data_IF_153950934663
#
_entry.id   IF_153950934663
#
_cell.length_a   1.000
_cell.length_b   1.000
_cell.length_c   1.000
_cell.angle_alpha   90.00
_cell.angle_beta   90.00
_cell.angle_gamma   90.00
#
_symmetry.space_group_name_H-M   'P 1'
#
loop_
_entity.id
_entity.type
_entity.pdbx_description
1 polymer ?
#
# COMPACT_ATOMS: atom_id res chain seq x y z
N UNK A 1 -10.22 -19.98 -5.56
CA UNK A 1 -9.49 -21.05 -6.31
C UNK A 1 -8.17 -21.62 -5.07
N UNK A 2 -7.77 -22.44 -4.87
CA UNK A 2 -7.30 -23.25 -3.82
C UNK A 2 -5.50 -23.24 -4.78
N UNK A 3 -4.52 -22.63 -4.35
CA UNK A 3 -3.08 -22.73 -5.08
C UNK A 3 -2.32 -22.84 -3.84
N UNK A 4 -1.18 -23.82 -4.23
CA UNK A 4 -0.14 -23.81 -2.89
C UNK A 4 0.93 -22.97 -3.65
N UNK A 5 1.37 -22.01 -3.10
CA UNK A 5 2.50 -21.46 -2.89
C UNK A 5 4.12 -21.72 -2.14
N UNK A 6 4.88 -22.30 -3.06
CA UNK A 6 5.66 -23.02 -2.42
C UNK A 6 5.39 -24.01 -1.37
N UNK A 7 5.49 -24.32 -0.18
CA UNK A 7 5.07 -24.71 0.94
C UNK A 7 4.10 -24.32 1.47
N UNK A 8 3.06 -23.59 1.25
CA UNK A 8 1.78 -22.88 1.69
C UNK A 8 0.94 -22.77 0.97
N UNK A 9 -0.20 -23.93 1.63
CA UNK A 9 -1.34 -23.62 0.87
C UNK A 9 -2.14 -22.00 0.93
N UNK A 10 -3.17 -21.63 0.23
CA UNK A 10 -3.19 -20.15 0.10
C UNK A 10 -4.52 -20.38 -1.10
N UNK A 11 -6.21 -19.87 -0.17
CA UNK A 11 -6.91 -19.47 -1.35
C UNK A 11 -6.60 -18.48 -1.95
N UNK A 12 -7.11 -18.29 -3.14
CA UNK A 12 -6.99 -17.28 -3.92
C UNK A 12 -8.89 -16.80 -4.41
N UNK A 13 -8.92 -16.07 -3.78
CA UNK A 13 -10.55 -15.43 -4.22
C UNK A 13 -10.37 -13.98 -5.46
N UNK A 14 -10.74 -14.75 -6.43
CA UNK A 14 -10.82 -13.97 -8.14
C UNK A 14 -11.89 -13.79 -8.32
N UNK A 15 -13.26 -14.17 -7.87
CA UNK A 15 -14.71 -13.65 -8.14
C UNK A 15 -15.01 -11.99 -7.49
N UNK A 16 -15.76 -11.05 -8.30
CA UNK A 16 -15.39 -9.50 -7.69
C UNK A 16 -16.64 -9.81 -6.44
N UNK A 17 -17.19 -10.83 -6.05
CA UNK A 17 -18.03 -10.66 -4.99
C UNK A 17 -17.30 -11.26 -3.37
N UNK A 18 -16.33 -12.72 -3.79
CA UNK A 18 -15.15 -12.42 -2.48
C UNK A 18 -14.60 -11.43 -1.75
N UNK A 19 -13.92 -10.34 -2.40
CA UNK A 19 -13.72 -9.02 -1.42
C UNK A 19 -15.04 -8.62 -0.63
N UNK A 20 -16.02 -8.92 -0.61
CA UNK A 20 -16.87 -8.18 0.34
C UNK A 20 -17.24 -9.41 1.23
N UNK A 21 -17.32 -10.66 1.06
CA UNK A 21 -17.29 -11.82 2.05
C UNK A 21 -16.45 -12.02 2.55
N UNK A 22 -15.04 -11.65 2.22
CA UNK A 22 -13.84 -11.77 3.46
C UNK A 22 -13.38 -10.91 3.86
N UNK A 23 -13.86 -9.50 3.03
CA UNK A 23 -13.17 -8.17 4.07
C UNK A 23 -14.10 -7.35 4.77
N UNK A 24 -15.23 -7.78 4.65
CA UNK A 24 -16.57 -7.14 4.85
C UNK A 24 -17.44 -8.52 6.38
N UNK A 25 -17.70 -9.62 5.60
CA UNK A 25 -18.61 -10.46 6.45
C UNK A 25 -18.01 -10.97 7.35
N UNK A 26 -16.58 -12.05 7.00
CA UNK A 26 -15.57 -12.55 7.74
C UNK A 26 -14.66 -11.93 8.03
N UNK A 27 -14.04 -10.14 8.30
CA UNK A 27 -13.13 -9.62 8.52
C UNK A 27 -12.51 -10.16 9.65
N UNK A 28 -13.36 -10.44 10.82
CA UNK A 28 -12.98 -10.63 12.45
C UNK A 28 -12.09 -11.62 12.40
N UNK A 29 -12.44 -13.07 11.44
CA UNK A 29 -11.65 -14.36 11.34
C UNK A 29 -10.59 -14.10 10.51
N UNK A 30 -10.64 -13.58 9.33
CA UNK A 30 -9.63 -13.35 8.11
C UNK A 30 -8.70 -12.17 8.06
N UNK A 31 -8.96 -11.19 9.25
CA UNK A 31 -8.15 -10.25 9.61
C UNK A 31 -6.26 -10.70 9.70
N UNK A 32 -6.07 -11.77 10.06
CA UNK A 32 -4.73 -12.45 10.44
C UNK A 32 -4.00 -12.08 9.32
N UNK A 33 -3.03 -11.87 9.17
CA UNK A 33 -1.48 -11.91 8.54
C UNK A 33 -0.62 -12.92 8.33
N UNK A 34 -0.51 -13.52 7.39
CA UNK A 34 1.13 -14.10 6.85
C UNK A 34 1.72 -13.28 6.83
N UNK A 35 3.02 -12.86 8.09
CA UNK A 35 4.23 -12.19 7.83
C UNK A 35 5.43 -13.33 6.87
N UNK A 36 5.91 -12.61 5.60
CA UNK A 36 6.69 -13.69 5.15
C UNK A 36 8.27 -13.59 6.00
N UNK A 37 9.28 -14.58 6.06
CA UNK A 37 10.37 -14.87 6.65
C UNK A 37 11.36 -13.44 6.90
N UNK A 38 11.01 -12.80 5.26
CA UNK A 38 12.10 -11.85 4.97
C UNK A 38 11.51 -10.44 6.11
N UNK A 39 10.65 -10.32 6.13
CA UNK A 39 9.78 -9.01 6.99
C UNK A 39 10.01 -9.84 8.25
N UNK A 40 10.37 -11.06 8.84
CA UNK A 40 10.21 -11.42 10.47
C UNK A 40 11.32 -10.98 11.07
N UNK A 41 11.32 -9.95 11.16
CA UNK A 41 11.89 -9.05 12.81
C UNK A 41 11.35 -8.61 13.55
N UNK A 42 10.97 -9.67 15.24
CA UNK A 42 10.18 -9.76 15.92
C UNK A 42 9.61 -8.15 16.20
N UNK A 43 10.58 -7.05 16.16
CA UNK A 43 10.44 -6.22 17.05
C UNK A 43 9.75 -5.05 15.95
N UNK A 44 9.94 -5.41 14.67
CA UNK A 44 9.39 -4.34 13.98
C UNK A 44 7.89 -4.78 13.30
N UNK A 45 7.61 -6.14 13.99
CA UNK A 45 6.02 -6.77 13.72
C UNK A 45 5.35 -6.43 14.52
N UNK A 46 5.59 -6.34 15.55
CA UNK A 46 5.46 -5.74 17.32
C UNK A 46 4.98 -4.78 17.09
N UNK A 47 3.44 -3.75 17.42
CA UNK A 47 3.13 -2.80 17.09
C UNK A 47 3.47 -1.87 15.26
N UNK A 48 3.31 -3.05 14.47
CA UNK A 48 3.34 -2.20 12.55
C UNK A 48 1.92 -1.75 12.69
N UNK A 49 1.64 -0.75 12.17
CA UNK A 49 0.11 -0.93 11.45
C UNK A 49 -0.24 -1.68 10.29
N UNK A 50 1.19 -2.56 9.45
CA UNK A 50 1.21 -3.35 8.18
C UNK A 50 0.90 -4.98 8.53
N UNK A 51 2.02 -5.43 9.89
CA UNK A 51 2.25 -6.35 9.80
C UNK A 51 1.71 -7.38 11.48
N UNK A 52 1.25 -6.28 11.98
CA UNK A 52 0.94 -6.53 13.66
C UNK A 52 -0.60 -7.49 13.71
N UNK A 53 -0.75 -7.94 14.13
CA UNK A 53 -2.14 -8.98 14.11
C UNK A 53 -3.64 -8.04 14.20
N UNK A 54 -5.02 -8.10 14.54
CA UNK A 54 -5.77 -7.64 14.82
C UNK A 54 -6.12 -7.07 16.15
N UNK A 55 -5.02 -7.04 17.14
CA UNK A 55 -4.75 -6.72 18.48
C UNK A 55 -5.97 -5.51 18.69
N UNK A 56 -5.91 -4.64 20.17
CA UNK A 56 -6.38 -3.54 20.66
C UNK A 56 -5.65 -2.86 20.29
N UNK A 57 -4.02 -3.05 20.64
CA UNK A 57 -3.10 -1.74 20.12
C UNK A 57 -3.02 -1.91 18.71
N UNK A 58 -2.91 -2.48 18.25
CA UNK A 58 -3.19 -2.28 16.59
C UNK A 58 -4.54 -1.59 16.20
N UNK A 59 -5.84 -1.62 16.68
CA UNK A 59 -6.53 -0.94 16.69
C UNK A 59 -6.44 0.41 17.36
N UNK A 60 -5.73 0.35 18.19
CA UNK A 60 -5.26 1.99 18.61
C UNK A 60 -4.69 2.90 17.78
N UNK A 61 -3.64 1.84 17.44
CA UNK A 61 -2.50 2.46 16.52
C UNK A 61 -2.94 2.57 15.18
N UNK A 62 -4.14 1.84 14.41
CA UNK A 62 -4.57 2.47 13.27
C UNK A 62 -5.91 4.10 13.64
N UNK A 63 -6.28 3.98 14.87
CA UNK A 63 -7.18 5.41 14.99
C UNK A 63 -6.35 6.43 14.81
N UNK A 64 -5.03 6.22 15.59
CA UNK A 64 -4.11 7.75 15.80
C UNK A 64 -3.52 7.46 14.46
N UNK A 65 -3.50 6.75 13.10
CA UNK A 65 -3.07 7.21 11.87
C UNK A 65 -3.96 7.53 10.93
N UNK A 66 -5.39 6.93 11.40
CA UNK A 66 -6.61 7.54 10.63
C UNK A 66 -7.07 9.27 11.14
N UNK A 67 -6.70 9.66 12.12
CA UNK A 67 -7.18 10.52 12.98
C UNK A 67 -6.29 11.84 13.31
N UNK A 68 -5.08 11.22 13.32
CA UNK A 68 -3.89 12.17 13.85
C UNK A 68 -3.01 12.27 12.54
N UNK A 69 -2.59 11.74 12.22
CA UNK A 69 -1.35 11.41 10.87
C UNK A 69 -2.51 11.69 9.39
N UNK A 70 -3.18 10.89 9.36
CA UNK A 70 -4.38 11.04 8.02
C UNK A 70 -5.88 11.39 7.69
N UNK A 71 -5.53 12.56 9.34
CA UNK A 71 -6.79 13.32 9.24
C UNK A 71 -7.16 14.59 8.23
N UNK A 72 -8.29 14.78 7.85
CA UNK A 72 -8.17 16.11 7.26
C UNK A 72 -7.58 17.10 7.82
N UNK A 73 -7.61 17.82 8.24
CA UNK A 73 -6.45 18.75 9.32
C UNK A 73 -5.51 18.47 8.80
N UNK A 74 -4.91 17.43 9.67
CA UNK A 74 -3.30 17.21 9.35
C UNK A 74 -2.99 16.97 7.55
N UNK A 75 -3.94 16.47 6.64
CA UNK A 75 -3.78 16.40 4.78
C UNK A 75 -3.95 18.12 4.86
N UNK A 76 -4.76 19.03 5.01
CA UNK A 76 -4.63 20.10 5.04
C UNK A 76 -3.24 21.02 5.10
N UNK A 77 -3.11 20.89 6.65
CA UNK A 77 -1.45 21.03 6.97
C UNK A 77 -0.42 21.50 6.69
N UNK A 78 -0.34 19.90 5.43
CA UNK A 78 0.71 19.52 4.47
C UNK A 78 0.29 19.83 3.78
N UNK A 79 -0.48 20.39 3.32
CA UNK A 79 -0.89 20.81 1.25
C UNK A 79 0.66 21.98 1.03
N UNK A 80 0.96 22.71 1.80
CA UNK A 80 2.00 23.57 0.82
C UNK A 80 2.88 22.82 0.81
N UNK A 81 3.58 21.76 1.27
CA UNK A 81 4.55 21.00 1.07
C UNK A 81 4.20 20.03 0.34
N UNK A 82 3.35 19.41 -0.26
CA UNK A 82 2.81 18.62 -1.37
C UNK A 82 2.60 19.48 -2.73
N UNK A 83 2.19 20.60 -2.48
CA UNK A 83 1.99 21.88 -3.82
C UNK A 83 3.92 21.88 -4.11
N UNK A 84 4.57 22.27 -3.11
CA UNK A 84 5.90 22.73 -3.58
C UNK A 84 6.60 21.56 -3.93
N UNK A 85 6.55 20.41 -3.82
CA UNK A 85 6.96 19.09 -4.99
C UNK A 85 6.59 18.99 -5.75
N UNK A 86 5.04 19.09 -5.90
CA UNK A 86 4.67 19.35 -7.22
C UNK A 86 5.23 20.53 -8.57
N UNK A 87 5.49 21.33 -7.77
CA UNK A 87 5.70 22.83 -8.52
C UNK A 87 7.29 22.68 -8.85
N UNK A 88 8.04 21.84 -7.71
CA UNK A 88 9.78 21.48 -8.06
C UNK A 88 9.69 20.26 -9.06
N UNK A 89 8.99 19.86 -9.25
CA UNK A 89 8.80 18.52 -10.31
C UNK A 89 8.40 18.84 -11.76
N UNK A 90 7.42 20.16 -11.81
CA UNK A 90 6.94 21.01 -12.75
C UNK A 90 7.91 22.08 -13.60
N UNK A 91 8.60 22.01 -12.93
CA UNK A 91 10.02 23.27 -13.11
C UNK A 91 11.20 22.17 -14.05
N UNK A 92 11.19 21.02 -13.17
CA UNK A 92 11.99 20.02 -13.68
C UNK A 92 11.68 19.17 -15.06
N UNK A 93 10.29 19.15 -14.90
CA UNK A 93 10.23 18.83 -16.67
C UNK A 93 9.70 19.95 -17.53
N UNK A 94 9.88 21.09 -17.25
CA UNK A 94 10.10 22.33 -18.21
C UNK A 94 11.53 22.56 -18.97
N UNK A 95 12.45 22.06 -17.66
CA UNK A 95 13.85 22.00 -17.94
C UNK A 95 14.16 20.84 -18.76
N UNK A 96 13.42 19.92 -18.65
CA UNK A 96 13.51 18.82 -19.54
C UNK A 96 12.85 18.67 -20.52
N UNK A 97 12.07 19.93 -21.49
CA UNK A 97 11.35 20.18 -22.56
C UNK A 97 12.24 19.57 -23.90
N UNK A 98 11.12 18.46 -24.39
CA UNK A 98 12.01 17.77 -25.56
C UNK A 98 12.71 16.74 -25.79
N UNK A 99 12.59 16.05 -24.15
CA UNK A 99 13.70 15.20 -23.60
C UNK A 99 13.11 14.04 -23.50
N UNK A 100 12.67 12.98 -23.65
CA UNK A 100 11.93 12.03 -22.70
C UNK A 100 12.67 11.73 -21.59
N UNK A 101 11.24 12.15 -20.80
CA UNK A 101 11.78 11.89 -19.13
C UNK A 101 10.96 10.74 -18.72
N UNK A 102 11.28 9.89 -17.84
CA UNK A 102 10.60 8.52 -17.28
C UNK A 102 10.05 8.88 -16.08
N UNK A 103 8.43 9.12 -16.47
CA UNK A 103 7.56 9.48 -15.02
C UNK A 103 7.64 7.66 -14.90
N UNK A 104 7.83 7.16 -14.38
CA UNK A 104 7.08 6.26 -13.37
C UNK A 104 7.43 6.86 -11.30
N UNK A 105 6.61 6.44 -11.03
CA UNK A 105 6.29 6.13 -9.58
C UNK A 105 7.53 5.34 -9.44
N UNK A 106 7.96 5.69 -8.46
CA UNK A 106 9.65 5.80 -7.48
C UNK A 106 9.00 3.70 -7.93
N UNK A 107 10.43 3.77 -8.77
CA UNK A 107 10.55 2.13 -9.38
C UNK A 107 11.20 1.64 -7.78
N UNK A 108 10.61 1.34 -6.48
CA UNK A 108 11.36 0.35 -5.87
C UNK A 108 11.71 -1.06 -6.73
N UNK A 109 12.33 -1.19 -6.83
CA UNK A 109 13.13 -2.46 -7.58
C UNK A 109 12.46 -3.65 -7.57
N UNK A 110 10.97 -3.80 -8.22
CA UNK A 110 10.16 -4.83 -8.28
C UNK A 110 11.05 -5.37 -9.92
N UNK A 111 11.24 -7.12 -10.07
CA UNK A 111 11.91 -7.16 -11.25
C UNK A 111 10.68 -7.49 -11.61
N UNK A 112 10.94 -7.11 -13.30
CA UNK A 112 10.36 -7.59 -14.63
C UNK A 112 8.72 -8.27 -14.24
N UNK A 113 7.57 -7.83 -14.08
CA UNK A 113 6.31 -8.23 -14.25
C UNK A 113 5.58 -6.89 -16.14
N UNK A 114 5.58 -7.40 -17.14
CA UNK A 114 5.11 -6.89 -18.19
C UNK A 114 3.96 -6.36 -17.51
N UNK A 115 3.08 -4.99 -17.03
CA UNK A 115 2.17 -4.79 -16.80
C UNK A 115 1.26 -3.72 -17.83
N UNK A 116 0.48 -4.35 -18.42
CA UNK A 116 0.40 -4.22 -20.14
C UNK A 116 -0.29 -2.93 -20.59
N UNK A 117 0.20 -2.33 -21.76
CA UNK A 117 -0.53 -1.04 -22.48
C UNK A 117 -1.57 -0.70 -21.62
N UNK A 118 -1.79 0.63 -20.92
CA UNK A 118 -2.47 1.15 -20.55
C UNK A 118 -2.81 2.89 -21.69
N UNK A 119 -3.01 2.48 -22.67
CA UNK A 119 -2.97 4.31 -23.48
C UNK A 119 -4.71 4.39 -22.41
N UNK A 120 -4.23 5.76 -22.54
CA UNK A 120 -4.77 6.66 -22.04
C UNK A 120 -5.16 7.36 -23.26
N UNK A 121 -7.06 7.59 -23.38
CA UNK A 121 -7.30 8.42 -24.27
C UNK A 121 -7.45 10.12 -23.82
#
# INVERSE_FOLDING_TARGET
MLVTLGTAPTIVASSPEAPMEILKTYDRALSRRRISVCFCIEEMNKNSLVWDDCTDNWKQLRRIAKTKIFGSRMLQIQEPVREKKVSEYMEFLRWREGKVVKISLCKERWRDGDWGRVTWR
#
